data_IF_883270780853
#
_entry.id   IF_883270780853
#
_cell.length_a   1.000
_cell.length_b   1.000
_cell.length_c   1.000
_cell.angle_alpha   90.00
_cell.angle_beta   90.00
_cell.angle_gamma   90.00
#
_symmetry.space_group_name_H-M   'P 1'
#
loop_
_entity.id
_entity.type
_entity.pdbx_description
1 polymer ?
#
# COMPACT_ATOMS: atom_id res chain seq x y z
N UNK A 1 -0.03 21.83 -2.65
CA UNK A 1 -0.28 20.43 -3.38
C UNK A 1 -0.27 20.08 -4.85
N UNK A 2 -0.10 20.81 -5.75
CA UNK A 2 0.38 20.28 -7.15
C UNK A 2 1.57 19.60 -7.04
N UNK A 3 2.53 19.35 -6.36
CA UNK A 3 3.60 18.70 -6.44
C UNK A 3 3.42 17.45 -5.39
N UNK A 4 2.61 16.96 -4.86
CA UNK A 4 2.38 16.19 -3.83
C UNK A 4 1.53 15.02 -4.62
N UNK A 5 0.81 16.33 -5.31
CA UNK A 5 -0.14 15.07 -6.26
C UNK A 5 0.28 14.65 -7.47
N UNK A 6 1.04 15.59 -8.32
CA UNK A 6 2.15 14.88 -9.75
C UNK A 6 3.48 13.86 -9.27
N UNK A 7 3.68 14.21 -7.93
CA UNK A 7 4.61 12.81 -7.17
C UNK A 7 3.86 11.07 -7.08
N UNK A 8 2.70 11.08 -6.68
CA UNK A 8 1.86 10.15 -6.43
C UNK A 8 1.06 9.94 -7.59
N UNK A 9 0.52 10.60 -8.39
CA UNK A 9 -0.52 10.05 -9.40
C UNK A 9 -0.49 10.20 -10.84
N UNK A 10 0.76 10.94 -11.19
CA UNK A 10 0.89 11.26 -12.26
C UNK A 10 2.26 11.15 -12.79
N UNK A 11 2.83 9.63 -12.37
CA UNK A 11 3.97 9.25 -12.60
C UNK A 11 3.91 8.06 -13.46
N UNK A 12 4.61 7.56 -14.62
CA UNK A 12 4.26 6.94 -15.63
C UNK A 12 3.51 7.22 -16.56
N UNK A 13 3.11 8.18 -17.28
CA UNK A 13 2.30 8.97 -18.01
C UNK A 13 0.64 8.63 -17.31
N UNK A 14 0.92 9.16 -15.67
CA UNK A 14 -0.75 8.94 -15.39
C UNK A 14 -1.37 7.67 -15.26
N UNK A 15 -0.47 6.94 -15.27
CA UNK A 15 -1.25 5.68 -14.54
C UNK A 15 -1.74 5.40 -13.67
N UNK A 16 -1.52 6.08 -12.29
CA UNK A 16 -2.59 5.62 -11.37
C UNK A 16 -3.46 6.37 -11.36
N UNK A 17 -3.52 7.62 -11.91
CA UNK A 17 -4.61 8.72 -12.07
C UNK A 17 -5.70 8.28 -13.05
N UNK A 18 -5.22 7.26 -13.89
CA UNK A 18 -6.05 6.96 -15.29
C UNK A 18 -6.79 5.76 -15.01
N UNK A 19 -6.31 5.13 -13.17
CA UNK A 19 -7.24 3.94 -12.90
C UNK A 19 -7.97 4.56 -11.71
N UNK A 20 -7.34 5.47 -11.16
CA UNK A 20 -8.25 5.79 -10.14
C UNK A 20 -9.25 6.61 -10.19
N UNK A 21 -9.06 7.52 -11.08
CA UNK A 21 -10.26 8.60 -11.33
C UNK A 21 -11.92 7.54 -11.82
N UNK A 22 -11.57 6.50 -13.06
CA UNK A 22 -12.88 5.93 -13.27
C UNK A 22 -13.48 4.84 -12.24
N UNK A 23 -12.38 4.86 -11.46
CA UNK A 23 -13.37 4.03 -10.04
C UNK A 23 -13.65 4.31 -8.93
N UNK A 24 -13.49 5.51 -8.92
CA UNK A 24 -13.82 6.27 -7.12
C UNK A 24 -15.02 6.36 -6.75
N UNK A 25 -16.33 6.41 -7.70
CA UNK A 25 -17.54 6.34 -7.63
C UNK A 25 -18.07 4.87 -7.30
N UNK A 26 -17.46 3.60 -8.10
CA UNK A 26 -18.27 2.70 -7.65
C UNK A 26 -17.65 1.40 -7.24
N UNK A 27 -16.25 1.62 -6.51
CA UNK A 27 -15.79 0.75 -5.71
C UNK A 27 -15.88 1.17 -4.08
N UNK A 28 -16.09 0.22 -3.04
CA UNK A 28 -16.14 0.63 -1.55
C UNK A 28 -15.03 1.18 -1.23
N UNK A 29 -15.26 2.53 -0.37
CA UNK A 29 -14.61 3.74 -0.16
C UNK A 29 -13.13 2.58 0.69
N UNK A 30 -13.50 1.90 1.28
CA UNK A 30 -12.15 1.06 2.08
C UNK A 30 -11.31 0.67 1.07
N UNK A 31 -11.40 0.23 0.38
CA UNK A 31 -10.64 -0.36 -1.44
C UNK A 31 -10.01 0.85 -1.82
N UNK A 32 -10.86 2.03 -1.78
CA UNK A 32 -10.25 3.38 -2.66
C UNK A 32 -9.35 4.11 -1.57
N UNK A 33 -9.44 3.78 -0.22
CA UNK A 33 -8.79 4.55 0.32
C UNK A 33 -6.96 3.77 0.85
N UNK A 34 -7.17 2.48 0.72
CA UNK A 34 -6.16 1.17 0.08
C UNK A 34 -5.39 1.55 -0.95
N UNK A 35 -5.86 1.59 -2.22
CA UNK A 35 -5.72 2.03 -3.45
C UNK A 35 -4.32 3.51 -3.38
N UNK A 36 -5.59 4.78 -2.64
CA UNK A 36 -4.67 6.27 -2.48
C UNK A 36 -3.50 5.82 -1.47
N UNK A 37 -3.44 4.96 -0.27
CA UNK A 37 -2.23 4.46 0.31
C UNK A 37 -1.16 3.64 -0.01
N UNK A 38 -1.34 2.91 -1.16
CA UNK A 38 -0.26 2.20 -1.94
C UNK A 38 0.84 3.53 -2.47
N UNK A 39 0.10 3.96 -3.80
CA UNK A 39 0.80 5.23 -4.57
C UNK A 39 1.08 6.38 -3.83
N UNK A 40 0.47 6.50 -2.34
CA UNK A 40 1.30 7.27 -1.51
C UNK A 40 2.31 7.08 -0.99
N UNK A 41 2.60 5.68 -0.42
CA UNK A 41 3.88 4.67 -0.05
C UNK A 41 4.81 4.91 -0.77
N UNK A 42 4.31 4.36 -2.05
CA UNK A 42 5.35 4.53 -3.19
C UNK A 42 6.15 5.51 -3.58
N UNK A 43 5.39 6.86 -3.38
CA UNK A 43 5.48 8.29 -3.66
C UNK A 43 6.95 8.85 -2.85
N UNK A 44 6.53 8.20 -1.14
CA UNK A 44 6.74 8.24 -0.01
C UNK A 44 7.75 7.70 0.75
N UNK A 45 8.79 7.20 0.06
CA UNK A 45 9.82 5.65 0.97
C UNK A 45 9.80 5.98 2.28
N UNK A 46 10.28 7.10 2.76
CA UNK A 46 9.73 7.12 4.62
C UNK A 46 8.69 6.59 5.01
N UNK A 47 7.63 6.73 4.40
CA UNK A 47 6.49 6.05 5.22
C UNK A 47 5.88 4.59 4.61
N UNK A 48 6.69 4.30 3.39
CA UNK A 48 6.69 3.03 3.02
C UNK A 48 7.58 2.43 4.08
N UNK A 49 8.74 2.71 4.80
CA UNK A 49 9.45 2.06 5.49
C UNK A 49 9.08 2.22 7.04
N UNK A 50 8.58 3.33 7.45
CA UNK A 50 7.88 3.54 8.52
C UNK A 50 6.42 2.46 8.59
N UNK A 51 5.75 1.69 7.34
CA UNK A 51 5.09 0.79 7.87
C UNK A 51 5.40 0.15 8.24
N UNK A 52 6.16 -0.28 7.24
CA UNK A 52 7.07 -1.72 7.28
C UNK A 52 8.14 -1.99 8.44
N UNK A 53 8.51 -1.40 8.74
CA UNK A 53 9.58 -1.62 9.33
C UNK A 53 8.98 -0.99 11.70
N UNK A 54 7.98 -0.48 11.25
CA UNK A 54 7.32 -0.05 12.84
C UNK A 54 5.67 -0.43 13.00
N UNK A 55 5.39 0.05 12.25
CA UNK A 55 3.87 -0.07 12.33
C UNK A 55 3.16 -1.68 12.11
N UNK A 56 3.44 -2.49 10.89
CA UNK A 56 3.03 -4.50 11.11
C UNK A 56 3.86 -4.65 12.05
N UNK A 57 5.44 -4.79 12.60
CA UNK A 57 6.06 -5.20 13.41
C UNK A 57 5.29 -4.86 14.75
N UNK A 58 4.31 -3.55 15.21
CA UNK A 58 3.86 -3.48 16.53
C UNK A 58 2.74 -4.09 16.42
N UNK A 59 1.90 -3.96 15.18
CA UNK A 59 0.64 -4.58 14.94
C UNK A 59 0.83 -6.03 15.23
N UNK A 60 1.38 -7.08 14.00
CA UNK A 60 2.32 -8.62 14.77
C UNK A 60 2.35 -8.69 16.32
N UNK A 61 3.13 -7.84 17.23
CA UNK A 61 3.05 -8.05 18.23
C UNK A 61 1.88 -7.89 19.68
N UNK A 62 1.22 -7.08 18.59
CA UNK A 62 -0.50 -6.93 19.27
C UNK A 62 -0.68 -5.49 20.19
N UNK A 63 0.52 -5.18 19.96
CA UNK A 63 0.56 -3.44 20.59
C UNK A 63 -1.07 -3.20 20.39
N UNK A 64 -1.28 -2.29 21.28
CA UNK A 64 -2.71 -1.17 21.31
C UNK A 64 -2.64 -0.12 20.51
N UNK A 65 -1.74 0.68 20.77
CA UNK A 65 -1.14 2.01 20.03
C UNK A 65 0.56 2.48 19.63
N UNK A 66 0.61 2.96 19.08
CA UNK A 66 1.51 3.28 18.07
C UNK A 66 1.36 4.97 18.35
N UNK A 67 2.60 5.54 19.24
CA UNK A 67 3.13 6.95 19.53
C UNK A 67 3.89 7.97 18.86
N UNK A 68 3.70 9.14 18.87
CA UNK A 68 4.58 10.06 17.99
C UNK A 68 6.32 9.66 18.42
N UNK A 69 6.74 9.13 19.55
CA UNK A 69 8.18 8.91 20.29
C UNK A 69 8.48 7.47 19.55
N UNK A 70 7.44 6.42 19.05
CA UNK A 70 8.57 5.26 18.49
C UNK A 70 8.45 6.08 16.97
N UNK A 71 7.63 6.44 16.30
CA UNK A 71 7.66 7.33 15.19
C UNK A 71 8.91 8.84 14.80
N UNK A 72 9.20 9.27 15.92
CA UNK A 72 10.56 10.19 16.25
C UNK A 72 11.99 9.57 16.06
N UNK A 73 11.93 7.89 16.78
CA UNK A 73 12.95 7.05 17.06
C UNK A 73 13.41 6.68 15.60
N UNK A 74 12.18 6.37 15.16
CA UNK A 74 12.26 5.86 13.30
C UNK A 74 12.84 6.91 13.03
N UNK A 75 12.68 8.22 12.83
CA UNK A 75 12.92 9.34 11.98
C UNK A 75 14.55 9.22 12.46
N UNK A 76 14.93 9.59 13.68
CA UNK A 76 15.97 10.11 14.14
C UNK A 76 16.97 8.91 13.29
N UNK A 77 16.72 7.71 13.73
CA UNK A 77 17.91 6.09 13.74
C UNK A 77 17.92 6.38 12.05
N UNK A 78 17.03 6.74 11.27
CA UNK A 78 17.12 6.74 9.80
C UNK A 78 17.88 8.29 9.41
N UNK A 79 18.02 9.41 9.90
CA UNK A 79 18.94 10.20 10.20
C UNK A 79 20.14 10.24 10.36
N UNK A 80 20.31 9.46 11.60
CA UNK A 80 21.65 8.82 11.97
C UNK A 80 21.96 7.19 10.60
N UNK A 81 21.43 6.71 10.16
CA UNK A 81 22.55 5.67 8.95
C UNK A 81 21.67 6.44 7.73
N UNK A 82 22.19 7.63 7.78
CA UNK A 82 22.30 8.32 6.38
C UNK A 82 21.40 7.78 5.59
N UNK A 83 20.26 7.45 5.71
CA UNK A 83 19.12 7.48 5.13
C UNK A 83 18.04 8.43 4.17
N UNK A 84 18.81 9.68 3.99
CA UNK A 84 18.22 11.53 3.95
C UNK A 84 19.12 11.63 3.21
N UNK A 85 18.80 11.81 2.23
CA UNK A 85 19.82 12.81 1.04
C UNK A 85 20.18 13.67 1.29
N UNK A 86 19.67 14.91 2.58
CA UNK A 86 19.62 16.28 3.14
C UNK A 86 19.98 15.52 4.62
N UNK A 87 21.09 17.08 5.55
CA UNK A 87 20.43 16.94 7.12
C UNK A 87 19.56 17.11 7.67
N UNK A 88 18.36 16.76 8.10
CA UNK A 88 16.97 17.01 8.95
C UNK A 88 17.62 18.15 10.00
N UNK A 89 16.95 19.12 10.40
CA UNK A 89 16.82 19.90 11.37
C UNK A 89 16.30 19.19 12.36
N UNK A 90 15.83 19.44 14.13
CA UNK A 90 15.33 19.10 14.69
C UNK A 90 13.80 19.51 14.68
N UNK A 91 13.45 20.38 14.29
CA UNK A 91 11.81 20.96 14.02
C UNK A 91 11.60 20.03 12.71
N UNK A 92 12.40 19.47 11.76
CA UNK A 92 11.89 18.86 10.57
C UNK A 92 11.28 17.23 11.27
N UNK A 93 12.71 16.89 12.11
CA UNK A 93 12.71 15.54 12.39
C UNK A 93 11.33 15.54 13.09
N UNK A 94 10.89 16.35 13.78
CA UNK A 94 9.30 16.16 14.65
C UNK A 94 8.73 16.76 13.87
N UNK A 95 8.25 17.55 12.81
CA UNK A 95 7.33 17.38 11.80
C UNK A 95 7.09 15.80 10.88
N UNK A 96 8.34 15.62 10.76
CA UNK A 96 7.88 14.33 9.70
C UNK A 96 7.34 13.23 10.83
N UNK A 97 7.69 13.10 11.94
CA UNK A 97 7.16 11.83 12.90
C UNK A 97 5.86 12.26 13.13
N UNK A 98 5.32 13.33 13.42
CA UNK A 98 4.02 13.17 13.67
C UNK A 98 2.95 12.93 12.18
N UNK A 99 3.93 13.44 11.21
CA UNK A 99 3.06 13.23 9.60
C UNK A 99 3.02 12.06 8.99
N UNK A 100 4.33 10.89 10.02
CA UNK A 100 4.03 9.89 9.87
C UNK A 100 2.65 9.35 10.26
N UNK A 101 2.61 9.31 11.81
CA UNK A 101 1.37 8.65 12.55
C UNK A 101 0.45 9.61 12.06
N UNK A 102 -0.14 10.58 11.80
CA UNK A 102 -0.63 11.04 11.00
C UNK A 102 -1.50 10.59 9.64
N UNK A 103 -0.54 10.50 8.74
CA UNK A 103 -0.47 10.13 7.27
C UNK A 103 -1.20 8.10 7.58
N UNK A 104 -0.67 7.89 8.44
CA UNK A 104 -1.23 6.47 8.77
C UNK A 104 -2.80 5.93 9.47
N UNK A 105 -3.17 7.47 10.14
CA UNK A 105 -4.07 7.49 10.49
C UNK A 105 -5.42 7.87 9.59
N UNK A 106 -5.08 8.61 8.46
CA UNK A 106 -5.74 9.24 7.26
C UNK A 106 -5.69 7.63 6.46
N UNK A 107 -5.11 6.68 6.16
CA UNK A 107 -5.10 5.32 5.55
C UNK A 107 -5.89 4.43 6.03
N UNK A 108 -6.43 4.47 7.51
CA UNK A 108 -6.99 3.94 7.83
C UNK A 108 -6.42 2.65 9.51
N UNK A 109 -5.27 3.09 9.46
CA UNK A 109 -4.19 2.28 10.06
C UNK A 109 -4.08 1.93 11.84
N UNK A 110 -3.86 3.72 11.39
CA UNK A 110 -4.30 4.05 13.08
C UNK A 110 -5.80 4.62 13.23
N UNK A 111 -5.99 4.97 14.33
CA UNK A 111 -7.04 5.99 15.17
C UNK A 111 -6.82 7.56 14.62
N UNK A 112 -7.91 7.72 13.87
CA UNK A 112 -8.02 9.42 13.64
C UNK A 112 -7.91 10.15 15.17
N UNK A 113 -7.95 11.56 14.64
CA UNK A 113 -7.87 12.60 15.51
C UNK A 113 -6.41 13.30 15.92
N UNK A 114 -6.31 14.58 16.53
CA UNK A 114 -5.15 15.10 16.93
C UNK A 114 -4.54 14.02 18.61
N UNK A 115 -3.83 12.97 18.20
CA UNK A 115 -3.12 12.83 19.62
C UNK A 115 -1.94 12.50 18.98
N UNK A 116 -1.07 12.58 20.57
CA UNK A 116 0.25 12.11 20.25
C UNK A 116 0.40 10.76 20.01
N UNK A 117 -0.79 9.84 20.64
CA UNK A 117 -0.52 7.80 20.77
C UNK A 117 -2.18 7.39 20.36
N UNK A 118 -2.19 7.01 19.24
CA UNK A 118 -2.87 6.61 18.39
C UNK A 118 -2.97 4.58 18.29
N UNK A 119 -4.41 4.17 18.66
CA UNK A 119 -4.64 3.29 18.32
C UNK A 119 -4.52 2.60 17.06
N UNK A 120 -3.74 1.72 17.13
CA UNK A 120 -3.60 0.61 16.39
C UNK A 120 -5.25 -0.26 15.86
N UNK A 121 -5.45 0.33 14.51
CA UNK A 121 -7.05 -0.43 14.12
C UNK A 121 -7.02 -1.58 13.73
N UNK A 122 -7.63 -2.82 13.48
CA UNK A 122 -8.19 -4.10 12.59
C UNK A 122 -7.66 -3.84 11.44
N UNK A 123 -6.64 -4.19 10.31
CA UNK A 123 -6.63 -4.02 9.05
C UNK A 123 -6.76 -5.26 8.24
N UNK A 124 -7.23 -5.29 6.78
CA UNK A 124 -7.75 -6.34 6.66
C UNK A 124 -7.64 -5.74 4.58
N UNK A 125 -6.79 -6.48 3.71
CA UNK A 125 -6.67 -6.05 2.78
C UNK A 125 -7.72 -6.12 2.12
N UNK A 126 -8.47 -4.95 0.97
CA UNK A 126 -9.67 -5.19 0.55
C UNK A 126 -9.44 -5.59 -0.93
N UNK A 127 -10.43 -6.88 -1.23
CA UNK A 127 -10.18 -8.13 -2.43
C UNK A 127 -9.53 -7.14 -3.33
N UNK A 128 -10.18 -5.77 -3.89
CA UNK A 128 -9.79 -5.09 -5.21
C UNK A 128 -8.61 -4.89 -5.08
N UNK A 129 -7.93 -4.12 -3.74
CA UNK A 129 -6.94 -3.56 -3.58
C UNK A 129 -5.87 -5.21 -3.92
N UNK A 130 -5.88 -5.72 -3.69
CA UNK A 130 -5.13 -7.18 -4.28
C UNK A 130 -5.30 -7.32 -5.65
N UNK A 131 -6.17 -7.10 -6.26
CA UNK A 131 -6.52 -7.50 -7.81
C UNK A 131 -5.93 -6.03 -8.32
N UNK A 132 -5.68 -5.14 -8.13
CA UNK A 132 -5.18 -3.96 -8.97
C UNK A 132 -3.85 -3.79 -8.42
N UNK A 133 -3.39 -4.21 -7.43
CA UNK A 133 -1.78 -4.26 -6.75
C UNK A 133 -1.40 -5.46 -8.10
N UNK A 134 -1.85 -6.96 -7.91
CA UNK A 134 -1.56 -7.58 -8.59
C UNK A 134 -1.44 -7.60 -10.29
N UNK A 135 -2.34 -6.88 -10.63
CA UNK A 135 -2.36 -6.22 -12.14
C UNK A 135 -1.29 -5.61 -12.30
N UNK A 136 -1.13 -4.65 -11.65
CA UNK A 136 -0.08 -2.94 -11.73
C UNK A 136 1.10 -3.99 -11.55
N UNK A 137 1.70 -4.99 -10.87
CA UNK A 137 3.16 -5.58 -10.88
C UNK A 137 2.97 -6.18 -12.39
N UNK A 138 1.95 -6.97 -12.60
CA UNK A 138 1.67 -7.50 -13.63
C UNK A 138 2.16 -6.96 -15.01
N UNK A 139 1.45 -6.06 -15.00
CA UNK A 139 1.55 -4.93 -16.32
C UNK A 139 3.08 -4.16 -15.85
N UNK A 140 3.61 -4.02 -15.06
CA UNK A 140 4.75 -3.49 -14.79
C UNK A 140 5.72 -4.89 -15.39
N UNK A 141 5.54 -6.01 -16.08
CA UNK A 141 6.30 -6.94 -16.46
C UNK A 141 7.60 -7.93 -15.58
N UNK A 142 6.67 -8.27 -14.08
CA UNK A 142 6.89 -8.88 -12.88
C UNK A 142 6.19 -10.50 -13.91
N UNK A 143 6.97 -11.83 -13.51
CA UNK A 143 6.42 -12.96 -13.69
C UNK A 143 6.17 -13.31 -12.17
N UNK A 144 4.64 -14.22 -12.31
CA UNK A 144 3.88 -14.73 -11.24
C UNK A 144 4.42 -14.99 -9.96
N UNK A 145 5.69 -15.30 -9.79
CA UNK A 145 6.63 -15.60 -8.71
C UNK A 145 7.10 -14.72 -8.06
N UNK A 146 7.94 -13.43 -8.94
CA UNK A 146 8.36 -12.62 -8.36
C UNK A 146 7.12 -11.41 -7.92
N UNK A 147 6.06 -11.19 -8.41
CA UNK A 147 4.81 -10.45 -8.46
C UNK A 147 4.38 -10.85 -6.46
N UNK A 148 4.57 -12.41 -6.28
CA UNK A 148 4.33 -12.89 -4.80
C UNK A 148 5.08 -12.02 -3.35
N UNK A 149 6.18 -12.13 -4.44
CA UNK A 149 7.42 -11.45 -2.95
C UNK A 149 7.83 -10.11 -3.26
N UNK A 150 6.80 -9.46 -4.07
CA UNK A 150 7.24 -8.16 -4.31
C UNK A 150 6.82 -7.06 -2.72
N UNK A 151 7.95 -6.12 -3.05
CA UNK A 151 7.87 -5.17 -1.65
C UNK A 151 6.69 -4.62 -1.29
N UNK A 152 5.65 -4.45 -2.02
CA UNK A 152 4.72 -3.29 -2.07
C UNK A 152 3.98 -4.38 -1.25
N UNK A 153 3.54 -5.87 -1.03
CA UNK A 153 2.65 -6.73 0.11
C UNK A 153 2.98 -6.12 1.09
N UNK A 154 4.26 -5.81 1.07
CA UNK A 154 4.61 -5.49 2.67
C UNK A 154 4.32 -4.08 3.69
N UNK A 155 3.26 -3.15 2.81
CA UNK A 155 2.57 -2.13 2.73
C UNK A 155 1.54 -2.63 3.06
N UNK A 156 0.84 -3.70 2.88
CA UNK A 156 -0.28 -4.22 3.98
C UNK A 156 -0.08 -5.32 4.08
N UNK A 157 1.77 -5.46 5.41
CA UNK A 157 1.52 -6.46 6.01
C UNK A 157 1.40 -8.04 5.87
N UNK A 158 1.56 -8.23 3.93
CA UNK A 158 1.81 -9.69 3.86
C UNK A 158 2.94 -9.80 3.22
N UNK A 159 3.20 -11.43 3.61
CA UNK A 159 3.80 -12.43 3.14
C UNK A 159 3.63 -12.98 2.10
N UNK A 160 4.67 -13.37 1.12
CA UNK A 160 4.70 -14.22 0.06
C UNK A 160 3.09 -15.11 0.42
N UNK A 161 3.05 -16.20 1.80
CA UNK A 161 2.23 -17.00 1.62
C UNK A 161 0.59 -16.40 1.77
N UNK A 162 0.72 -15.14 2.20
CA UNK A 162 -0.54 -14.47 2.71
C UNK A 162 -1.01 -13.76 1.37
N UNK A 163 -0.31 -13.30 0.56
CA UNK A 163 0.33 -12.74 -0.76
C UNK A 163 -0.60 -14.33 -1.70
N UNK A 164 -0.17 -14.96 -1.67
CA UNK A 164 -0.73 -16.44 -2.57
C UNK A 164 -2.02 -16.76 -2.25
N UNK A 165 -2.37 -16.54 -0.46
CA UNK A 165 -3.74 -16.68 -0.19
C UNK A 165 -4.87 -16.03 -0.44
N UNK A 166 -4.21 -14.33 -0.40
CA UNK A 166 -5.03 -13.12 -1.12
C UNK A 166 -5.35 -13.24 -2.59
N UNK A 167 -4.24 -13.70 -3.06
CA UNK A 167 -4.63 -14.02 -4.61
C UNK A 167 -5.60 -14.90 -5.37
N UNK A 168 -5.50 -16.14 -4.52
CA UNK A 168 -6.49 -16.82 -4.95
C UNK A 168 -7.41 -16.47 -4.47
N UNK A 169 -7.87 -15.87 -2.98
CA UNK A 169 -9.32 -15.42 -2.70
C UNK A 169 -10.07 -14.23 -3.72
N UNK A 170 -8.96 -13.77 -4.30
CA UNK A 170 -9.69 -12.96 -5.79
C UNK A 170 -10.09 -13.57 -6.65
N UNK A 171 -9.42 -14.67 -7.43
CA UNK A 171 -9.93 -15.71 -8.74
C UNK A 171 -11.51 -15.96 -8.15
N UNK A 172 -12.22 -15.59 -6.83
CA UNK A 172 -13.78 -15.84 -6.80
C UNK A 172 -14.50 -14.83 -7.76
N UNK A 173 -13.41 -13.55 -8.25
CA UNK A 173 -13.99 -12.73 -8.90
C UNK A 173 -14.00 -12.21 -10.29
N UNK A 174 -13.28 -13.71 -10.60
CA UNK A 174 -12.96 -13.80 -12.13
C UNK A 174 -12.08 -13.15 -12.83
N UNK A 175 -11.36 -12.34 -12.44
CA UNK A 175 -10.40 -11.27 -12.66
C UNK A 175 -8.69 -12.02 -13.04
N UNK A 176 -8.58 -12.60 -12.12
CA UNK A 176 -7.56 -13.41 -12.74
C UNK A 176 -8.11 -15.26 -12.07
N UNK A 177 -7.09 -16.05 -12.44
CA UNK A 177 -7.02 -17.90 -11.45
C UNK A 177 -5.43 -17.54 -11.66
N UNK A 178 -5.72 -18.55 -10.33
CA UNK A 178 -4.23 -18.91 -9.97
C UNK A 178 -4.43 -20.45 -9.53
N UNK A 179 -3.40 -20.97 -10.36
CA UNK A 179 -2.56 -22.49 -10.48
C UNK A 179 -1.55 -22.68 -9.79
N UNK A 180 -1.20 -23.64 -8.66
CA UNK A 180 -0.20 -23.58 -7.77
C UNK A 180 0.24 -24.90 -7.29
N UNK A 181 1.71 -25.13 -7.76
CA UNK A 181 1.77 -26.55 -7.52
C UNK A 181 3.35 -27.07 -7.07
N UNK A 182 3.71 -27.72 -6.57
CA UNK A 182 5.17 -27.82 -6.57
C UNK A 182 5.87 -26.59 -6.21
N UNK A 183 5.24 -25.94 -5.62
CA UNK A 183 6.25 -24.16 -5.51
C UNK A 183 6.66 -23.59 -6.68
N UNK A 184 5.56 -23.45 -7.88
CA UNK A 184 5.41 -23.12 -8.88
C UNK A 184 3.89 -22.73 -9.13
N UNK A 185 3.59 -20.88 -9.18
CA UNK A 185 2.26 -20.98 -8.90
C UNK A 185 2.72 -20.13 -10.62
N UNK A 186 1.24 -19.99 -11.09
CA UNK A 186 0.88 -19.47 -12.25
C UNK A 186 -0.52 -18.69 -12.15
N UNK A 187 -0.47 -17.68 -12.79
CA UNK A 187 -1.29 -16.90 -12.70
C UNK A 187 -2.06 -16.46 -14.56
N UNK A 188 -3.14 -16.46 -14.19
CA UNK A 188 -3.73 -16.17 -15.62
C UNK A 188 -4.89 -14.87 -15.84
N UNK A 189 -4.79 -14.05 -16.22
CA UNK A 189 -5.27 -12.67 -16.41
C UNK A 189 -6.70 -12.74 -17.33
N UNK A 190 -7.51 -12.00 -16.76
CA UNK A 190 -9.02 -11.87 -17.70
C UNK A 190 -8.58 -10.89 -18.32
N UNK A 191 -8.18 -9.74 -17.74
CA UNK A 191 -8.33 -8.39 -18.69
C UNK A 191 -6.70 -8.07 -18.92
N UNK A 192 -6.47 -7.71 -20.10
CA UNK A 192 -5.61 -7.74 -21.09
C UNK A 192 -4.50 -6.30 -20.19
N UNK A 193 -5.06 -5.25 -19.80
CA UNK A 193 -4.53 -4.12 -19.45
C UNK A 193 -5.02 -3.52 -18.23
N UNK A 194 -4.15 -2.49 -17.66
CA UNK A 194 -4.69 -1.78 -16.38
C UNK A 194 -6.14 -0.90 -16.69
N UNK A 195 -6.28 -0.59 -17.85
CA UNK A 195 -7.63 0.32 -18.79
C UNK A 195 -8.74 -0.79 -18.99
N UNK A 196 -8.38 -1.95 -19.36
CA UNK A 196 -9.70 -3.10 -19.38
C UNK A 196 -9.75 -3.59 -18.33
N UNK A 197 -8.51 -3.56 -16.98
CA UNK A 197 -9.05 -3.59 -15.92
C UNK A 197 -10.49 -2.55 -15.04
N UNK A 198 -9.61 -1.37 -15.15
CA UNK A 198 -10.32 -0.07 -14.66
C UNK A 198 -11.98 -0.21 -15.23
N UNK A 199 -12.14 -0.31 -16.57
CA UNK A 199 -13.24 -0.48 -17.28
C UNK A 199 -14.18 -1.66 -16.69
N UNK A 200 -13.71 -2.94 -16.63
CA UNK A 200 -14.50 -4.04 -15.90
C UNK A 200 -14.89 -3.96 -14.83
N UNK A 201 -14.22 -2.87 -13.78
CA UNK A 201 -14.42 -2.18 -12.27
C UNK A 201 -15.71 -1.79 -12.96
N UNK A 202 -15.68 -1.02 -13.65
CA UNK A 202 -16.65 0.30 -13.78
C UNK A 202 -17.93 -0.65 -14.27
N UNK A 203 -17.94 -1.24 -14.48
CA UNK A 203 -19.08 -1.93 -15.51
C UNK A 203 -19.99 -3.18 -14.32
N UNK A 204 -19.41 -3.29 -13.13
CA UNK A 204 -19.42 -4.47 -12.22
C UNK A 204 -18.99 -5.57 -12.72
N UNK A 205 -18.10 -6.24 -13.37
CA UNK A 205 -17.74 -7.27 -13.49
C UNK A 205 -16.90 -7.95 -12.43
N UNK A 206 -16.49 -6.82 -11.40
CA UNK A 206 -15.85 -7.55 -10.34
C UNK A 206 -16.26 -7.28 -8.71
#
# INVERSE_FOLDING_TARGET
ITVGFGMRYLTDEAAPARLLKPIQHVVPRAAFEQLLFLYTARAHSVLADFVREVYWPAYAAGKPAIGNDESLHFIEQAVRDGKTTTVWSPTMVKRMSSNLTSCCADFGLLERGARRVRKILPFRIEPLAVTVLAYDLHDAGLGDNQLLVHPDWGLFGLERDDVLAEVRRTSLNRALIVQAAAGITRISWTFKSMEELADGITQGQL
#
